data_IF_893678934708
#
_entry.id   IF_893678934708
#
_cell.length_a   1.000
_cell.length_b   1.000
_cell.length_c   1.000
_cell.angle_alpha   90.00
_cell.angle_beta   90.00
_cell.angle_gamma   90.00
#
_symmetry.space_group_name_H-M   'P 1'
#
loop_
_entity.id
_entity.type
_entity.pdbx_description
1 polymer ?
#
# COMPACT_ATOMS: atom_id res chain seq x y z
N UNK A 1 11.98 26.23 -12.07
CA UNK A 1 10.43 25.42 -11.93
C UNK A 1 11.37 24.55 -10.62
N UNK A 2 11.59 24.61 -9.81
CA UNK A 2 12.38 24.08 -9.18
C UNK A 2 11.74 23.64 -7.70
N UNK A 3 10.52 22.49 -7.68
CA UNK A 3 9.69 22.37 -6.64
C UNK A 3 8.69 20.79 -7.05
N UNK A 4 9.55 20.24 -8.29
CA UNK A 4 8.07 18.90 -8.49
C UNK A 4 8.54 18.04 -8.13
N UNK A 5 7.85 17.34 -7.00
CA UNK A 5 7.32 15.97 -6.55
C UNK A 5 7.49 15.46 -7.84
N UNK A 6 8.26 14.14 -7.72
CA UNK A 6 8.54 13.20 -8.82
C UNK A 6 7.50 12.27 -9.19
N UNK A 7 6.23 12.81 -9.13
CA UNK A 7 5.17 12.42 -9.29
C UNK A 7 5.24 11.23 -10.81
N UNK A 8 5.86 12.29 -11.77
CA UNK A 8 6.01 11.59 -13.06
C UNK A 8 6.75 10.12 -13.03
N UNK A 9 7.81 9.73 -12.08
CA UNK A 9 8.63 8.69 -12.26
C UNK A 9 7.75 7.85 -11.18
N UNK A 10 7.13 8.20 -10.39
CA UNK A 10 5.97 7.65 -9.72
C UNK A 10 4.93 7.13 -10.42
N UNK A 11 4.67 7.61 -10.91
CA UNK A 11 3.55 6.76 -11.92
C UNK A 11 3.98 6.20 -13.23
N UNK A 12 5.36 6.05 -13.49
CA UNK A 12 5.69 5.12 -14.73
C UNK A 12 6.01 4.00 -14.37
N UNK A 13 7.26 4.33 -12.80
CA UNK A 13 6.96 2.78 -12.22
C UNK A 13 6.26 1.62 -11.93
N UNK A 14 5.13 2.31 -11.55
CA UNK A 14 3.45 1.76 -11.42
C UNK A 14 3.19 1.16 -12.74
N UNK A 15 3.11 2.17 -13.74
CA UNK A 15 2.64 1.46 -15.13
C UNK A 15 3.13 0.69 -15.72
N UNK A 16 4.61 0.59 -15.39
CA UNK A 16 5.70 -0.16 -15.95
C UNK A 16 5.49 -1.88 -15.50
N UNK A 17 5.09 -1.35 -13.57
CA UNK A 17 4.81 -3.04 -13.21
C UNK A 17 3.87 -3.38 -12.82
N UNK A 18 2.73 -2.83 -13.80
CA UNK A 18 1.45 -3.09 -13.52
C UNK A 18 0.85 -4.42 -13.49
N UNK A 19 -0.12 -5.27 -13.27
CA UNK A 19 -0.50 -6.36 -13.13
C UNK A 19 -2.00 -6.30 -12.95
N UNK A 20 -2.87 -6.62 -13.77
CA UNK A 20 -4.44 -6.97 -13.43
C UNK A 20 -4.70 -7.65 -12.18
N UNK A 21 -5.62 -6.66 -11.37
CA UNK A 21 -6.16 -6.90 -10.14
C UNK A 21 -5.46 -6.23 -8.67
N UNK A 22 -4.29 -4.97 -9.28
CA UNK A 22 -3.60 -4.51 -8.57
C UNK A 22 -4.14 -3.40 -8.15
N UNK A 23 -4.09 -2.88 -6.87
CA UNK A 23 -4.71 -1.82 -6.30
C UNK A 23 -3.32 -0.89 -5.95
N UNK A 24 -3.84 0.75 -6.04
CA UNK A 24 -3.05 1.86 -5.75
C UNK A 24 -3.59 2.47 -4.80
N UNK A 25 -2.99 2.49 -3.36
CA UNK A 25 -2.93 3.06 -2.28
C UNK A 25 -2.03 4.40 -1.85
N UNK A 26 -2.76 5.78 -1.26
CA UNK A 26 -1.84 6.91 -1.50
C UNK A 26 -1.86 7.66 -0.34
N UNK A 27 -1.65 7.26 0.65
CA UNK A 27 -1.34 7.44 1.99
C UNK A 27 -0.25 9.00 2.10
N UNK A 28 -0.86 10.15 1.74
CA UNK A 28 -0.21 11.15 1.57
C UNK A 28 -1.40 12.31 1.93
N UNK A 29 -0.84 13.32 2.87
CA UNK A 29 -1.59 14.31 3.44
C UNK A 29 -2.21 15.64 2.79
N UNK A 30 -2.14 15.45 1.48
CA UNK A 30 -3.03 16.36 0.38
C UNK A 30 -3.20 15.95 -0.49
N UNK A 31 -4.44 16.63 -1.07
CA UNK A 31 -5.52 16.50 -2.00
C UNK A 31 -4.58 16.80 -3.61
N UNK A 32 -3.69 17.78 -3.72
CA UNK A 32 -3.13 17.78 -4.73
C UNK A 32 -2.37 16.87 -4.98
N UNK A 33 -1.85 16.52 -3.94
CA UNK A 33 -0.52 15.35 -4.29
C UNK A 33 -1.53 14.16 -4.77
N UNK A 34 -2.91 13.74 -4.44
CA UNK A 34 -3.60 12.67 -4.91
C UNK A 34 -3.95 12.76 -6.61
N UNK A 35 -4.38 13.94 -6.75
CA UNK A 35 -4.69 14.32 -8.37
C UNK A 35 -3.44 14.22 -9.20
N UNK A 36 -1.90 14.45 -8.75
CA UNK A 36 -0.85 14.71 -9.21
C UNK A 36 -0.49 13.45 -9.79
N UNK A 37 -0.86 12.47 -8.81
CA UNK A 37 -0.21 10.94 -9.42
C UNK A 37 -1.55 10.73 -10.55
N UNK A 38 -2.90 10.52 -10.53
CA UNK A 38 -4.13 10.92 -11.35
C UNK A 38 -3.65 11.39 -12.49
N UNK A 39 -3.34 12.50 -12.56
CA UNK A 39 -2.52 12.82 -13.72
C UNK A 39 -1.36 12.74 -14.87
N UNK A 40 -0.32 11.57 -14.22
CA UNK A 40 0.34 11.12 -14.70
C UNK A 40 0.33 9.30 -15.21
N UNK A 41 -0.46 8.84 -14.23
CA UNK A 41 -0.88 7.68 -14.12
C UNK A 41 -1.95 7.03 -15.89
N UNK A 42 -1.64 6.12 -16.18
CA UNK A 42 -2.58 5.61 -17.13
C UNK A 42 -3.08 4.44 -17.13
N UNK A 43 -2.46 3.51 -16.04
CA UNK A 43 -2.96 2.58 -16.34
C UNK A 43 -4.62 2.00 -15.65
N UNK A 44 -4.64 0.91 -15.57
CA UNK A 44 -5.93 0.40 -14.73
C UNK A 44 -6.42 0.13 -13.68
N UNK A 45 -5.03 0.26 -12.45
CA UNK A 45 -5.36 -0.18 -11.18
C UNK A 45 -6.18 1.32 -10.55
N UNK A 46 -7.35 0.73 -9.84
CA UNK A 46 -7.92 1.65 -8.71
C UNK A 46 -7.24 2.47 -7.83
N UNK A 47 -7.20 3.90 -7.87
CA UNK A 47 -6.30 4.42 -7.03
C UNK A 47 -6.98 5.14 -5.64
N UNK A 48 -6.47 4.60 -4.35
CA UNK A 48 -7.41 5.10 -3.17
C UNK A 48 -6.61 6.20 -2.31
N UNK A 49 -7.21 6.88 -1.59
CA UNK A 49 -6.43 7.99 -0.64
C UNK A 49 -6.76 7.44 0.47
N UNK A 50 -5.61 7.16 1.83
CA UNK A 50 -5.76 6.47 3.05
C UNK A 50 -4.75 7.37 4.21
N UNK A 51 -5.04 8.43 4.05
CA UNK A 51 -4.02 9.18 4.62
C UNK A 51 -3.22 8.72 5.71
N UNK A 52 -3.98 8.01 6.73
CA UNK A 52 -3.76 7.41 7.76
C UNK A 52 -2.49 6.21 8.07
N UNK A 53 -2.99 5.86 6.72
CA UNK A 53 -1.69 4.51 7.11
C UNK A 53 0.01 4.33 6.85
N UNK A 54 0.51 5.93 6.94
CA UNK A 54 2.06 5.97 7.01
C UNK A 54 1.94 7.60 7.35
N UNK A 55 1.63 7.19 8.80
CA UNK A 55 1.19 8.76 9.78
C UNK A 55 3.07 8.86 9.99
N UNK A 56 3.05 10.59 10.12
CA UNK A 56 4.53 11.27 10.20
C UNK A 56 4.73 10.89 11.74
N UNK A 57 3.90 11.37 12.36
CA UNK A 57 4.27 11.19 13.80
C UNK A 57 4.00 10.28 14.67
N UNK A 58 3.35 9.20 14.65
CA UNK A 58 3.00 8.65 15.91
C UNK A 58 2.67 6.88 15.33
N UNK A 59 3.92 6.34 14.45
CA UNK A 59 3.32 5.15 14.34
C UNK A 59 2.87 4.12 15.26
N UNK A 60 2.09 3.81 15.96
CA UNK A 60 1.60 3.12 17.08
C UNK A 60 1.05 1.53 16.68
N UNK A 61 0.99 0.75 16.64
CA UNK A 61 0.62 -0.29 16.38
C UNK A 61 -0.96 -0.54 15.98
N UNK A 62 -1.65 0.15 16.93
CA UNK A 62 -3.25 -0.62 16.81
C UNK A 62 -3.55 1.18 15.18
N UNK A 63 -2.87 1.94 15.16
CA UNK A 63 -3.09 2.75 14.79
C UNK A 63 -3.36 2.20 12.72
N UNK A 64 -1.55 1.70 13.00
CA UNK A 64 -1.48 0.98 11.55
C UNK A 64 -2.82 -0.01 11.62
N UNK A 65 -2.67 -1.05 12.41
CA UNK A 65 -3.76 -1.97 12.13
C UNK A 65 -5.23 -1.81 12.09
N UNK A 66 -5.66 -0.19 12.48
CA UNK A 66 -6.69 0.43 12.01
C UNK A 66 -7.08 0.98 10.96
N UNK A 67 -5.53 1.66 10.11
CA UNK A 67 -5.77 1.64 8.90
C UNK A 67 -5.84 0.68 7.59
N UNK A 68 -5.03 -0.65 8.08
CA UNK A 68 -4.64 -2.24 7.55
C UNK A 68 -6.23 -2.31 7.51
N UNK A 69 -7.30 -1.89 8.42
CA UNK A 69 -8.44 -2.20 8.51
C UNK A 69 -9.57 -1.72 7.16
N UNK A 70 -9.15 -0.73 7.35
CA UNK A 70 -9.94 0.53 6.36
C UNK A 70 -9.20 0.53 4.60
N UNK A 71 -8.50 -0.89 4.21
CA UNK A 71 -7.63 -0.76 3.11
C UNK A 71 -8.60 -1.43 1.99
N UNK A 72 -9.04 -0.93 0.95
CA UNK A 72 -9.94 -1.36 -0.30
C UNK A 72 -9.36 -3.05 -0.24
N UNK A 73 -10.54 -3.49 -1.54
CA UNK A 73 -10.04 -4.93 -1.32
C UNK A 73 -8.43 -5.04 -2.36
N UNK A 74 -7.70 -5.78 -2.26
CA UNK A 74 -6.62 -6.33 -2.80
C UNK A 74 -6.44 -7.12 -3.53
N UNK A 75 -7.24 -7.38 -4.69
CA UNK A 75 -6.91 -8.70 -5.40
C UNK A 75 -5.45 -9.73 -5.52
N UNK A 76 -4.64 -8.80 -5.94
CA UNK A 76 -3.35 -9.05 -5.96
C UNK A 76 -2.01 -8.67 -5.50
N UNK A 77 -2.02 -7.26 -5.73
CA UNK A 77 -1.21 -6.72 -5.02
C UNK A 77 -1.63 -5.20 -4.69
N UNK A 78 -0.22 -4.48 -3.63
CA UNK A 78 -0.60 -3.12 -3.47
C UNK A 78 0.56 -2.15 -3.60
N UNK A 79 0.25 -1.26 -4.86
CA UNK A 79 1.02 -0.37 -4.67
C UNK A 79 0.78 0.86 -3.14
N UNK A 80 1.55 1.32 -2.95
CA UNK A 80 1.65 1.93 -1.85
C UNK A 80 2.55 3.37 -1.72
N UNK A 81 1.65 4.54 -1.99
CA UNK A 81 2.66 5.68 -1.77
C UNK A 81 2.79 6.21 -0.55
N UNK A 82 3.60 6.32 0.22
CA UNK A 82 3.87 7.22 1.83
C UNK A 82 4.52 8.55 1.25
N UNK A 83 4.00 9.71 2.07
CA UNK A 83 4.52 10.91 1.74
C UNK A 83 6.01 10.67 2.60
N UNK A 84 5.79 12.33 3.30
CA UNK A 84 7.15 12.43 4.30
C UNK A 84 7.15 12.16 5.66
N UNK A 85 8.32 12.36 6.04
CA UNK A 85 8.42 12.33 7.41
C UNK A 85 7.87 11.15 8.81
N UNK A 86 7.66 9.92 7.96
CA UNK A 86 6.50 8.95 8.74
C UNK A 86 8.20 7.94 8.77
N UNK A 87 8.02 7.30 9.95
CA UNK A 87 9.41 5.77 10.61
C UNK A 87 8.92 5.16 9.85
N UNK A 88 9.43 4.74 8.45
CA UNK A 88 9.71 3.30 7.93
C UNK A 88 9.67 2.31 8.56
N UNK A 89 11.15 1.94 9.56
CA UNK A 89 11.31 1.37 10.26
C UNK A 89 10.54 0.31 10.99
N UNK A 90 9.64 1.46 11.57
CA UNK A 90 8.35 1.34 12.49
C UNK A 90 7.34 0.61 11.93
N UNK A 91 7.12 1.57 10.94
CA UNK A 91 5.88 1.37 9.88
C UNK A 91 6.22 -0.13 9.45
N UNK A 92 7.57 -0.41 8.75
CA UNK A 92 7.54 -2.05 8.07
C UNK A 92 7.18 -2.59 9.32
N UNK A 93 7.79 -2.59 10.53
CA UNK A 93 7.38 -3.50 11.71
C UNK A 93 5.97 -4.35 11.51
N UNK A 94 5.01 -3.39 12.12
CA UNK A 94 3.79 -4.13 11.63
C UNK A 94 3.53 -3.87 10.61
N UNK A 95 3.46 -3.72 9.44
CA UNK A 95 3.21 -3.85 8.02
C UNK A 95 3.85 -5.64 7.73
N UNK A 96 4.59 -5.83 7.95
CA UNK A 96 5.29 -7.17 7.50
C UNK A 96 4.51 -8.66 8.15
N UNK A 97 3.82 -7.88 9.55
CA UNK A 97 2.85 -8.40 10.04
C UNK A 97 1.49 -8.94 8.82
N UNK A 98 1.37 -8.27 7.81
CA UNK A 98 -0.27 -8.20 6.83
C UNK A 98 0.62 -8.46 5.45
N UNK A 99 1.83 -8.28 5.66
CA UNK A 99 2.14 -7.92 4.19
C UNK A 99 3.79 -8.61 3.49
N UNK A 100 3.94 -9.14 2.31
CA UNK A 100 5.01 -9.66 1.74
C UNK A 100 5.35 -8.16 1.11
N UNK A 101 6.76 -7.97 1.27
CA UNK A 101 7.38 -6.88 0.26
C UNK A 101 8.07 -7.66 -0.49
N UNK A 102 7.71 -6.70 -1.65
CA UNK A 102 8.03 -7.24 -2.77
C UNK A 102 9.72 -5.98 -3.53
N UNK A 103 9.18 -4.74 -3.98
CA UNK A 103 9.88 -3.46 -3.65
C UNK A 103 9.72 -2.21 -3.13
N UNK A 104 10.98 -1.80 -2.74
CA UNK A 104 10.37 -0.58 -2.33
C UNK A 104 11.76 0.43 -2.88
N UNK A 105 10.99 1.63 -3.49
CA UNK A 105 11.74 2.97 -3.76
C UNK A 105 11.56 4.56 -3.43
N UNK A 106 12.65 5.30 -3.79
CA UNK A 106 12.35 6.87 -2.80
C UNK A 106 12.47 7.30 -3.86
N UNK A 107 11.84 8.24 -3.84
CA UNK A 107 11.27 9.39 -4.80
C UNK A 107 10.87 11.00 -4.37
N UNK A 108 12.21 11.98 -4.96
CA UNK A 108 12.03 13.43 -4.53
C UNK A 108 10.63 14.24 -4.20
N UNK A 109 10.30 14.19 -2.62
CA UNK A 109 9.31 15.23 -2.61
C UNK A 109 9.26 16.94 -2.34
N UNK A 110 8.35 17.16 -2.10
CA UNK A 110 8.37 18.71 -2.25
C UNK A 110 9.53 19.66 -1.41
N UNK A 111 9.89 19.20 -0.52
CA UNK A 111 11.11 19.74 0.06
C UNK A 111 12.33 18.92 0.40
N UNK A 112 13.02 18.23 -0.92
CA UNK A 112 14.43 17.14 -0.80
C UNK A 112 15.51 17.96 -0.75
N UNK A 113 15.68 19.45 -1.01
CA UNK A 113 16.73 20.30 -0.99
C UNK A 113 17.13 20.74 0.77
N UNK A 114 15.72 20.57 1.38
CA UNK A 114 16.00 21.65 2.69
C UNK A 114 15.95 20.34 3.79
N UNK A 115 16.00 18.67 3.53
CA UNK A 115 15.79 17.89 4.44
C UNK A 115 15.36 16.17 3.60
N UNK A 116 16.25 15.25 4.07
CA UNK A 116 15.67 14.28 3.65
C UNK A 116 14.30 13.85 2.95
N UNK A 117 13.26 14.29 2.33
CA UNK A 117 12.07 14.40 2.07
C UNK A 117 12.13 13.60 1.09
N UNK A 118 11.44 12.27 1.43
CA UNK A 118 11.69 11.34 -0.22
C UNK A 118 9.78 10.93 0.39
N UNK A 119 9.27 10.52 -1.14
CA UNK A 119 8.11 9.93 -1.15
C UNK A 119 8.52 8.42 -1.17
N UNK A 120 7.85 7.77 -0.60
CA UNK A 120 8.37 5.94 -0.80
C UNK A 120 7.08 5.40 -1.81
N UNK A 121 7.59 4.57 -2.38
CA UNK A 121 6.92 3.43 -3.03
C UNK A 121 7.25 2.12 -2.73
N UNK A 122 6.01 1.43 -2.21
CA UNK A 122 6.31 -0.11 -2.02
C UNK A 122 4.96 -0.56 -2.87
N UNK A 123 5.86 -2.16 -3.03
CA UNK A 123 5.00 -2.94 -3.81
C UNK A 123 4.94 -3.91 -2.79
N UNK A 124 3.75 -4.09 -2.29
CA UNK A 124 3.45 -5.09 -1.23
C UNK A 124 2.29 -6.28 -1.73
N UNK A 125 2.27 -7.59 -1.13
CA UNK A 125 1.69 -8.43 -1.76
C UNK A 125 0.75 -8.99 0.05
N UNK A 126 -0.65 -8.81 0.39
CA UNK A 126 -1.20 -9.68 1.12
C UNK A 126 -0.87 -11.28 1.72
N UNK A 127 -0.27 -11.47 3.13
CA UNK A 127 -0.33 -12.25 3.30
C UNK A 127 -1.13 -13.53 3.38
N UNK A 128 -2.63 -13.01 3.09
CA UNK A 128 -3.79 -13.97 2.98
C UNK A 128 -3.89 -14.59 1.86
N UNK A 129 -3.31 -13.81 0.97
CA UNK A 129 -3.22 -14.70 -0.62
C UNK A 129 -2.15 -15.63 -0.63
N UNK A 130 -1.22 -15.40 0.30
CA UNK A 130 -0.05 -16.98 0.44
C UNK A 130 -0.40 -17.46 1.21
N UNK A 131 -1.71 -17.74 1.44
CA UNK A 131 -2.23 -18.59 2.80
C UNK A 131 -3.15 -20.03 1.71
N UNK A 132 -2.93 -19.86 0.31
CA UNK A 132 -3.20 -21.05 -0.13
C UNK A 132 -3.09 -22.56 -0.36
N UNK A 133 -2.83 -23.06 1.06
CA UNK A 133 -2.87 -24.57 0.89
C UNK A 133 -2.70 -24.54 2.61
N UNK A 134 -3.49 -25.21 2.90
CA UNK A 134 -3.89 -26.12 4.39
C UNK A 134 -5.23 -25.69 4.84
N UNK A 135 -6.13 -26.20 3.88
CA UNK A 135 -7.85 -26.53 4.54
C UNK A 135 -8.23 -27.68 3.64
N UNK A 136 -8.03 -29.17 3.86
CA UNK A 136 -8.47 -30.25 3.27
C UNK A 136 -10.60 -29.78 3.74
N UNK A 137 -11.24 -30.16 2.65
CA UNK A 137 -12.23 -30.38 2.35
C UNK A 137 -12.33 -31.80 2.66
N UNK A 138 -12.50 -32.28 3.67
CA UNK A 138 -13.30 -33.65 4.24
C UNK A 138 -13.56 -33.58 5.60
N UNK A 139 -14.92 -33.52 5.43
CA UNK A 139 -15.76 -34.28 6.69
C UNK A 139 -17.15 -33.71 6.41
N UNK A 140 -17.20 -34.51 5.52
CA UNK A 140 -18.88 -34.77 5.13
C UNK A 140 -19.03 -36.03 6.12
N UNK A 141 -19.58 -36.30 7.34
CA UNK A 141 -20.13 -37.52 7.27
C UNK A 141 -21.25 -37.27 8.53
N UNK A 142 -22.56 -37.19 8.06
CA UNK A 142 -23.89 -37.54 8.19
C UNK A 142 -23.87 -38.22 9.17
N UNK A 143 -24.25 -37.88 10.58
CA UNK A 143 -25.50 -38.44 11.46
C UNK A 143 -26.80 -38.35 11.71
N UNK A 144 -27.54 -39.25 10.82
CA UNK A 144 -28.84 -39.42 11.03
C UNK A 144 -29.35 -39.44 12.57
N UNK A 145 -30.71 -38.60 12.60
CA UNK A 145 -31.55 -38.83 13.40
C UNK A 145 -31.94 -40.12 13.48
N UNK A 146 -32.21 -40.73 14.92
CA UNK A 146 -33.05 -42.40 15.39
C UNK A 146 -33.55 -41.70 16.19
N UNK A 147 -34.86 -41.72 16.25
CA UNK A 147 -36.43 -41.79 17.08
C UNK A 147 -35.83 -42.51 18.14
#
# INVERSE_FOLDING_TARGET
VQDRQDWRNVAQTISIGEKPGDTIVLSIGSRKMTSALGHYYSGDAPIYSLRKLCPSDRVKKPVVEEALNNLPPIPSRLWLVCGTGFDEQKFRTVFKEHFQLETHQEFTNENFYRQNDLMHLFLVIPNSLNSTDSRNPTDIKNKSTSV
#
